data_IF_880420122983
#
_entry.id   IF_880420122983
#
_cell.length_a   1.000
_cell.length_b   1.000
_cell.length_c   1.000
_cell.angle_alpha   90.00
_cell.angle_beta   90.00
_cell.angle_gamma   90.00
#
_symmetry.space_group_name_H-M   'P 1'
#
loop_
_entity.id
_entity.type
_entity.pdbx_description
1 polymer ?
#
# COMPACT_ATOMS: atom_id res chain seq x y z
N UNK A 1 -72.72 37.05 24.83
CA UNK A 1 -71.11 36.01 24.85
C UNK A 1 -70.98 36.65 23.25
N UNK A 2 -69.82 37.07 23.43
CA UNK A 2 -68.89 37.72 22.11
C UNK A 2 -67.56 37.82 21.71
N UNK A 3 -67.25 37.59 21.12
CA UNK A 3 -65.41 37.89 21.03
C UNK A 3 -64.18 37.11 21.48
N UNK A 4 -63.32 36.48 20.50
CA UNK A 4 -63.13 36.98 19.12
C UNK A 4 -61.56 35.86 19.23
N UNK A 5 -61.35 36.04 17.76
CA UNK A 5 -60.38 35.35 16.96
C UNK A 5 -58.94 35.50 17.97
N UNK A 6 -58.01 34.40 17.86
CA UNK A 6 -56.47 34.78 17.44
C UNK A 6 -55.81 33.52 16.91
N UNK A 7 -55.57 33.73 15.79
CA UNK A 7 -54.93 32.67 14.78
C UNK A 7 -52.89 32.35 16.12
N UNK A 8 -52.77 31.11 15.39
CA UNK A 8 -51.49 30.46 15.95
C UNK A 8 -51.03 30.27 14.52
N UNK A 9 -50.11 30.94 13.70
CA UNK A 9 -49.45 30.32 12.86
C UNK A 9 -48.27 29.16 13.29
N UNK A 10 -48.45 28.19 13.05
CA UNK A 10 -47.88 26.99 13.00
C UNK A 10 -46.43 27.28 12.25
N UNK A 11 -44.85 27.90 12.97
CA UNK A 11 -43.93 28.09 12.12
C UNK A 11 -43.15 26.50 12.26
N UNK A 12 -42.79 26.29 10.40
CA UNK A 12 -42.21 25.47 10.28
C UNK A 12 -41.31 25.20 10.54
N UNK A 13 -40.43 25.21 11.55
CA UNK A 13 -39.25 24.75 11.60
C UNK A 13 -38.38 23.46 10.46
N UNK A 14 -38.09 24.44 9.11
CA UNK A 14 -36.93 23.66 8.38
C UNK A 14 -35.74 23.24 9.14
N UNK A 15 -35.95 22.27 10.03
CA UNK A 15 -34.24 21.38 10.26
C UNK A 15 -33.68 21.20 8.71
N UNK A 16 -32.87 22.36 8.28
CA UNK A 16 -31.72 22.04 7.36
C UNK A 16 -30.83 20.38 7.67
N UNK A 17 -31.28 19.27 7.69
CA UNK A 17 -30.24 18.47 8.01
C UNK A 17 -29.35 18.65 6.63
N UNK A 18 -28.19 19.05 6.98
CA UNK A 18 -26.82 19.17 6.37
C UNK A 18 -26.12 17.81 7.13
N UNK A 19 -26.27 17.20 6.34
CA UNK A 19 -25.76 15.44 6.93
C UNK A 19 -23.75 16.08 6.41
N UNK A 20 -23.36 16.89 7.28
CA UNK A 20 -21.59 17.10 7.62
C UNK A 20 -21.30 15.77 8.31
N UNK A 21 -21.38 14.26 8.31
CA UNK A 21 -20.78 14.24 9.21
C UNK A 21 -19.27 14.21 8.84
N UNK A 22 -18.51 14.99 10.40
CA UNK A 22 -17.56 15.40 10.64
C UNK A 22 -16.52 14.31 10.13
N UNK A 23 -15.21 14.35 9.82
CA UNK A 23 -14.46 13.12 9.62
C UNK A 23 -14.02 12.71 11.06
N UNK A 24 -13.85 13.54 12.09
CA UNK A 24 -13.81 12.64 13.58
C UNK A 24 -15.28 12.02 14.03
N UNK A 25 -16.63 12.10 13.46
CA UNK A 25 -17.42 11.66 13.78
C UNK A 25 -17.69 9.93 13.08
N UNK A 26 -16.79 10.19 11.87
CA UNK A 26 -16.25 9.07 11.17
C UNK A 26 -15.66 7.71 11.68
N UNK A 27 -14.73 8.77 13.04
CA UNK A 27 -13.87 8.30 13.23
C UNK A 27 -14.36 7.27 14.81
N UNK A 28 -14.88 7.32 15.41
CA UNK A 28 -15.80 6.77 16.14
C UNK A 28 -15.42 5.46 16.07
N UNK A 29 -13.96 5.07 16.36
CA UNK A 29 -13.34 3.79 16.16
C UNK A 29 -14.43 2.47 16.48
N UNK A 30 -15.27 1.86 15.05
CA UNK A 30 -15.55 0.94 16.09
C UNK A 30 -14.42 -0.40 15.95
N UNK A 31 -14.31 -1.20 16.80
CA UNK A 31 -13.29 -1.99 17.45
C UNK A 31 -13.03 -2.59 15.54
N UNK A 32 -12.02 -3.06 15.69
CA UNK A 32 -11.31 -3.68 14.07
C UNK A 32 -12.46 -4.86 14.29
N UNK A 33 -13.02 -5.35 12.99
CA UNK A 33 -13.78 -6.19 12.71
C UNK A 33 -13.97 -6.91 11.39
N UNK A 34 -13.94 -8.19 11.45
CA UNK A 34 -13.41 -8.95 10.39
C UNK A 34 -14.21 -8.51 9.18
N UNK A 35 -13.48 -8.27 7.83
CA UNK A 35 -14.76 -7.80 6.75
C UNK A 35 -15.81 -8.28 6.31
N UNK A 36 -15.47 -9.40 6.73
CA UNK A 36 -16.72 -10.90 6.46
C UNK A 36 -17.93 -11.20 7.17
N UNK A 37 -17.00 -10.76 8.52
CA UNK A 37 -18.32 -10.78 9.84
C UNK A 37 -17.89 -8.84 10.41
N UNK A 38 -18.36 -8.34 9.98
CA UNK A 38 -18.53 -6.64 10.45
C UNK A 38 -19.22 -6.45 11.81
N UNK A 39 -19.80 -8.20 12.70
CA UNK A 39 -20.34 -7.66 14.07
C UNK A 39 -19.34 -8.56 15.00
N UNK A 40 -18.17 -8.89 14.13
CA UNK A 40 -17.27 -9.79 15.31
C UNK A 40 -16.01 -8.93 15.36
N UNK A 41 -15.38 -8.82 16.73
CA UNK A 41 -13.92 -8.33 16.49
C UNK A 41 -12.84 -9.13 16.07
N UNK A 42 -11.97 -8.42 15.44
CA UNK A 42 -10.63 -8.41 14.85
C UNK A 42 -9.59 -8.32 15.63
N UNK A 43 -8.21 -9.46 15.07
CA UNK A 43 -7.27 -8.44 15.68
C UNK A 43 -6.64 -7.40 14.74
N UNK A 44 -6.06 -6.37 15.27
CA UNK A 44 -5.59 -4.95 14.61
C UNK A 44 -4.86 -5.38 12.92
N UNK A 45 -4.23 -6.25 12.94
CA UNK A 45 -3.63 -6.59 11.88
C UNK A 45 -4.47 -7.41 10.46
N UNK A 46 -5.76 -6.87 11.35
CA UNK A 46 -6.82 -7.82 10.12
C UNK A 46 -6.94 -6.25 9.19
N UNK A 47 -7.04 -4.98 9.94
CA UNK A 47 -7.13 -4.21 9.79
C UNK A 47 -5.67 -2.76 9.37
N UNK A 48 -5.02 -3.62 8.51
CA UNK A 48 -3.67 -2.82 8.19
C UNK A 48 -2.82 -2.43 9.31
N UNK A 49 -3.39 -2.61 10.52
CA UNK A 49 -1.82 -2.51 11.64
C UNK A 49 -0.95 -3.56 11.80
N UNK A 50 -0.16 -3.39 11.01
CA UNK A 50 1.34 -4.11 10.64
C UNK A 50 2.28 -4.22 12.30
N UNK A 51 2.69 -5.40 12.37
CA UNK A 51 3.45 -5.15 13.49
C UNK A 51 5.06 -4.62 13.39
N UNK A 52 5.28 -3.49 14.57
CA UNK A 52 6.71 -2.82 13.96
C UNK A 52 7.92 -3.28 14.23
N UNK A 53 8.27 -4.85 14.14
CA UNK A 53 9.67 -6.07 13.67
C UNK A 53 8.93 -6.01 12.24
N UNK A 54 8.11 -5.61 11.55
CA UNK A 54 8.10 -5.86 9.76
C UNK A 54 8.43 -4.70 9.09
N UNK A 55 9.32 -4.83 7.96
CA UNK A 55 9.21 -3.47 7.35
C UNK A 55 8.47 -3.39 6.50
N UNK A 56 7.80 -4.86 5.52
CA UNK A 56 6.63 -4.33 4.91
C UNK A 56 6.04 -5.71 5.31
N UNK A 57 4.56 -5.48 5.48
CA UNK A 57 3.49 -6.38 5.12
C UNK A 57 2.23 -6.20 4.26
N UNK A 58 1.32 -7.17 4.45
CA UNK A 58 0.31 -7.36 3.51
C UNK A 58 -0.58 -8.72 4.03
N UNK A 59 -1.79 -8.29 3.92
CA UNK A 59 -3.31 -9.32 4.15
C UNK A 59 -3.21 -10.06 3.13
N UNK A 60 -4.07 -11.32 3.31
CA UNK A 60 -4.18 -12.07 2.14
C UNK A 60 -5.47 -12.87 3.07
N UNK A 61 -6.81 -12.85 1.92
CA UNK A 61 -7.91 -13.61 2.19
C UNK A 61 -8.15 -14.83 1.23
N UNK A 62 -9.15 -15.98 2.09
CA UNK A 62 -9.53 -17.30 1.25
C UNK A 62 -10.50 -16.86 1.70
N UNK A 63 -12.24 -17.13 0.89
CA UNK A 63 -13.12 -17.37 1.80
C UNK A 63 -13.45 -18.90 1.70
N UNK A 64 -14.26 -19.49 2.95
CA UNK A 64 -14.19 -20.57 3.11
C UNK A 64 -14.45 -21.54 1.91
N UNK A 65 -13.69 -22.54 1.99
CA UNK A 65 -14.08 -23.85 0.90
C UNK A 65 -13.90 -24.81 1.35
N UNK A 66 -14.87 -25.92 1.11
CA UNK A 66 -15.38 -27.23 1.29
C UNK A 66 -13.90 -28.20 1.35
N UNK A 67 -12.91 -27.29 0.13
CA UNK A 67 -11.82 -28.44 -0.26
C UNK A 67 -10.83 -28.36 1.37
N UNK A 68 -10.97 -27.66 2.61
CA UNK A 68 -10.45 -27.47 3.70
C UNK A 68 -9.31 -26.44 3.57
N UNK A 69 -8.86 -26.32 5.16
CA UNK A 69 -7.84 -25.03 5.66
C UNK A 69 -6.94 -24.80 4.43
N UNK A 70 -6.59 -25.88 4.15
CA UNK A 70 -4.72 -26.49 3.46
C UNK A 70 -5.12 -25.91 1.99
N UNK A 71 -6.23 -25.63 1.42
CA UNK A 71 -6.62 -24.95 0.03
C UNK A 71 -6.89 -23.61 0.38
N UNK A 72 -7.56 -23.18 1.16
CA UNK A 72 -7.74 -21.48 2.09
C UNK A 72 -6.49 -21.10 2.29
N UNK A 73 -5.70 -21.85 2.90
CA UNK A 73 -4.20 -21.28 3.23
C UNK A 73 -3.33 -20.92 1.96
N UNK A 74 -3.37 -21.68 0.99
CA UNK A 74 -2.28 -21.90 -0.41
C UNK A 74 -3.15 -19.89 -1.07
N UNK A 75 -4.57 -20.06 -1.26
CA UNK A 75 -5.30 -18.73 -1.41
C UNK A 75 -4.86 -17.49 -1.03
N UNK A 76 -5.14 -17.80 0.36
CA UNK A 76 -4.64 -16.23 1.11
C UNK A 76 -3.61 -15.93 1.23
N UNK A 77 -2.17 -16.88 1.32
CA UNK A 77 -1.02 -16.98 1.41
C UNK A 77 -0.07 -15.89 -0.44
N UNK A 78 -1.20 -16.49 -1.05
CA UNK A 78 -0.75 -15.98 -2.61
C UNK A 78 -1.20 -14.79 -2.64
N UNK A 79 -2.23 -14.83 -2.46
CA UNK A 79 -3.45 -13.13 -2.36
C UNK A 79 -2.47 -12.31 -1.40
N UNK A 80 -1.91 -12.55 -0.43
CA UNK A 80 -1.18 -11.79 0.58
C UNK A 80 0.42 -11.42 -0.07
N UNK A 81 1.20 -12.28 -0.85
CA UNK A 81 2.20 -12.45 -1.50
C UNK A 81 2.30 -11.07 -2.91
N UNK A 82 1.37 -11.51 -3.46
CA UNK A 82 0.64 -10.92 -4.57
C UNK A 82 0.30 -8.72 -4.15
N UNK A 83 -0.21 -8.77 -3.24
CA UNK A 83 -0.20 -7.63 -2.43
C UNK A 83 0.91 -6.95 -1.91
N UNK A 84 1.68 -8.12 -0.95
CA UNK A 84 2.84 -7.33 -0.97
C UNK A 84 3.75 -6.94 -1.71
N UNK A 85 4.22 -7.66 -2.78
CA UNK A 85 4.62 -7.34 -4.40
C UNK A 85 4.13 -5.77 -4.97
N UNK A 86 2.85 -5.87 -5.16
CA UNK A 86 2.34 -4.91 -5.45
C UNK A 86 2.65 -3.38 -4.75
N UNK A 87 2.55 -3.16 -3.03
CA UNK A 87 2.47 -2.59 -2.52
C UNK A 87 4.17 -1.94 -2.59
N UNK A 88 5.39 -3.22 -2.73
CA UNK A 88 6.75 -2.89 -2.46
C UNK A 88 7.09 -2.49 -3.73
N UNK A 89 6.92 -2.65 -5.00
CA UNK A 89 6.79 -2.14 -6.41
C UNK A 89 6.24 -0.74 -5.85
N UNK A 90 5.55 -0.42 -5.35
CA UNK A 90 5.13 1.27 -5.59
C UNK A 90 6.17 2.07 -4.63
N UNK A 91 6.52 1.17 -3.42
CA UNK A 91 7.37 1.40 -2.70
C UNK A 91 8.73 2.30 -3.09
N UNK A 92 9.12 1.32 -3.81
CA UNK A 92 10.57 1.46 -4.18
C UNK A 92 10.67 2.28 -5.64
N UNK A 93 9.83 2.15 -5.56
CA UNK A 93 9.74 3.40 -6.91
C UNK A 93 9.16 4.85 -6.69
N UNK A 94 8.29 4.82 -5.86
CA UNK A 94 8.47 6.38 -5.05
C UNK A 94 9.85 6.56 -4.29
N UNK A 95 10.05 5.63 -3.76
CA UNK A 95 11.87 5.77 -3.09
C UNK A 95 12.87 6.79 -3.91
N UNK A 96 12.67 5.57 -5.35
CA UNK A 96 13.72 6.19 -6.25
C UNK A 96 13.47 7.35 -7.46
N UNK A 97 12.02 7.68 -7.41
CA UNK A 97 11.10 8.67 -7.83
C UNK A 97 11.73 10.34 -6.84
N UNK A 98 11.78 10.08 -5.95
CA UNK A 98 12.39 10.65 -4.15
C UNK A 98 14.07 11.03 -4.52
N UNK A 99 14.55 10.18 -4.89
CA UNK A 99 16.27 9.89 -4.89
C UNK A 99 16.59 10.90 -6.01
N UNK A 100 15.84 10.35 -7.17
CA UNK A 100 15.97 11.26 -8.88
C UNK A 100 16.07 12.81 -8.32
N UNK A 101 14.13 13.56 -7.76
CA UNK A 101 14.10 14.68 -7.66
C UNK A 101 14.91 15.05 -6.82
N UNK A 102 15.61 14.82 -6.07
CA UNK A 102 16.61 15.71 -4.76
C UNK A 102 18.00 15.33 -5.55
N UNK A 103 18.42 14.66 -6.25
CA UNK A 103 19.81 14.58 -6.73
C UNK A 103 19.53 15.88 -8.39
N UNK A 104 18.75 16.04 -8.90
CA UNK A 104 18.39 16.78 -10.27
C UNK A 104 18.34 18.36 -9.51
N UNK A 105 19.63 19.09 -10.07
CA UNK A 105 19.33 20.39 -9.39
C UNK A 105 18.81 21.81 -10.25
N UNK A 106 18.30 21.27 -11.50
CA UNK A 106 17.89 22.07 -12.49
C UNK A 106 16.10 21.30 -12.94
N UNK A 107 15.59 22.99 -13.01
CA UNK A 107 14.12 22.73 -14.13
C UNK A 107 13.97 22.32 -15.31
N UNK A 108 14.72 22.01 -15.82
CA UNK A 108 15.16 22.19 -17.53
C UNK A 108 15.26 20.93 -17.81
N UNK A 109 15.46 19.39 -16.96
CA UNK A 109 15.31 18.01 -17.23
C UNK A 109 14.05 17.39 -17.14
N UNK A 110 13.03 17.75 -16.81
CA UNK A 110 11.92 17.54 -16.11
C UNK A 110 11.12 16.11 -17.22
N UNK A 111 11.42 16.09 -18.25
CA UNK A 111 11.27 15.25 -19.30
C UNK A 111 12.01 14.01 -19.43
N UNK A 112 13.15 13.97 -19.24
CA UNK A 112 13.94 13.18 -19.05
C UNK A 112 14.23 12.06 -17.60
N UNK A 113 13.48 12.95 -16.76
CA UNK A 113 13.43 12.23 -15.63
C UNK A 113 12.06 11.33 -15.20
N UNK A 114 11.30 11.58 -16.42
CA UNK A 114 10.20 11.37 -16.36
C UNK A 114 10.39 9.60 -17.00
N UNK A 115 11.13 9.82 -18.23
CA UNK A 115 11.17 8.72 -19.26
C UNK A 115 12.30 7.37 -18.04
N UNK A 116 12.81 7.87 -17.60
CA UNK A 116 14.12 7.54 -16.36
C UNK A 116 13.31 6.79 -15.27
N UNK A 117 12.14 6.88 -14.77
CA UNK A 117 11.26 7.24 -13.95
C UNK A 117 10.50 6.07 -14.16
N UNK A 118 10.05 6.01 -15.24
CA UNK A 118 8.78 5.12 -16.33
C UNK A 118 10.11 3.15 -16.26
N UNK A 119 11.13 4.04 -16.62
CA UNK A 119 12.16 2.72 -17.38
C UNK A 119 12.56 1.91 -15.98
N UNK A 120 12.44 2.19 -14.98
CA UNK A 120 13.22 2.24 -13.61
C UNK A 120 11.76 1.04 -13.38
N UNK A 121 10.64 1.92 -12.86
CA UNK A 121 9.39 1.45 -12.62
C UNK A 121 8.96 0.34 -13.63
N UNK A 122 9.57 -0.43 -14.84
CA UNK A 122 9.60 -1.60 -15.83
C UNK A 122 10.38 -2.75 -14.87
N UNK A 123 11.75 -1.79 -14.91
CA UNK A 123 12.68 -3.19 -14.32
C UNK A 123 11.99 -3.41 -12.75
N UNK A 124 11.64 -2.70 -12.32
CA UNK A 124 11.06 -3.13 -10.76
C UNK A 124 9.97 -4.29 -10.63
N UNK A 125 9.42 -3.57 -11.61
CA UNK A 125 7.94 -4.76 -11.74
C UNK A 125 8.63 -5.93 -12.53
N UNK A 126 9.79 -6.22 -13.46
CA UNK A 126 9.61 -7.26 -13.99
C UNK A 126 10.86 -8.02 -13.02
N UNK A 127 11.72 -7.31 -11.70
CA UNK A 127 12.31 -8.14 -10.91
C UNK A 127 11.19 -8.73 -9.44
N UNK A 128 10.27 -7.80 -9.22
CA UNK A 128 9.38 -8.02 -7.94
C UNK A 128 8.09 -9.17 -8.78
N UNK A 129 8.12 -9.76 -10.22
CA UNK A 129 7.25 -10.14 -10.74
C UNK A 129 7.75 -11.91 -10.91
N UNK A 130 9.08 -12.20 -10.28
CA UNK A 130 10.23 -13.11 -10.32
C UNK A 130 10.90 -13.48 -9.09
N UNK A 131 11.23 -12.42 -8.64
CA UNK A 131 12.25 -12.82 -7.73
C UNK A 131 11.52 -12.41 -6.17
N UNK A 132 10.23 -11.40 -6.07
CA UNK A 132 9.87 -11.02 -4.54
C UNK A 132 10.28 -12.58 -3.35
N UNK A 133 11.48 -12.78 -2.66
CA UNK A 133 11.56 -13.72 -1.66
C UNK A 133 11.73 -13.51 -0.59
N UNK A 134 11.81 -14.37 -0.06
CA UNK A 134 11.71 -14.26 1.97
C UNK A 134 10.57 -13.73 2.22
N UNK A 135 9.47 -13.36 2.00
CA UNK A 135 8.24 -12.96 2.15
C UNK A 135 7.68 -14.31 3.54
N UNK A 136 7.40 -13.91 4.37
CA UNK A 136 7.01 -15.48 5.54
C UNK A 136 5.80 -14.96 6.11
N UNK A 137 5.33 -16.17 6.11
CA UNK A 137 4.01 -15.82 6.94
C UNK A 137 3.92 -15.95 8.64
N UNK A 138 3.10 -14.83 8.64
CA UNK A 138 3.29 -14.41 10.08
C UNK A 138 2.49 -14.98 11.10
N UNK A 139 1.52 -14.89 10.58
CA UNK A 139 0.12 -15.13 11.31
C UNK A 139 -1.21 -15.71 10.32
N UNK A 140 -1.78 -16.50 10.99
CA UNK A 140 -3.21 -16.46 10.28
C UNK A 140 -4.61 -16.94 11.52
N UNK A 141 -5.90 -16.24 10.76
CA UNK A 141 -6.39 -16.09 11.82
C UNK A 141 -8.00 -16.83 10.62
N UNK A 142 -8.82 -17.34 11.16
CA UNK A 142 -10.54 -18.13 10.67
C UNK A 142 -11.29 -16.85 11.11
N UNK A 143 -12.23 -16.25 10.63
CA UNK A 143 -13.03 -15.37 10.79
C UNK A 143 -14.02 -16.26 11.64
N UNK A 144 -15.48 -15.89 12.01
CA UNK A 144 -16.78 -16.64 12.12
C UNK A 144 -17.30 -17.12 10.78
N UNK A 145 -17.13 -16.04 10.05
CA UNK A 145 -17.94 -17.02 8.61
C UNK A 145 -16.95 -17.85 8.05
N UNK A 146 -15.78 -18.24 8.56
CA UNK A 146 -15.27 -19.01 7.94
C UNK A 146 -14.48 -18.95 6.89
N UNK A 147 -13.92 -17.95 6.72
CA UNK A 147 -12.69 -17.42 5.96
C UNK A 147 -11.53 -17.20 6.10
N UNK A 148 -10.46 -17.29 6.07
CA UNK A 148 -8.95 -17.20 6.36
C UNK A 148 -8.63 -15.91 6.17
N UNK A 149 -7.74 -15.34 6.85
CA UNK A 149 -7.15 -14.35 6.88
C UNK A 149 -5.57 -14.84 7.21
N UNK A 150 -4.55 -14.68 6.44
CA UNK A 150 -3.24 -14.08 6.67
C UNK A 150 -2.54 -12.66 6.81
N UNK A 151 -1.40 -12.96 7.37
CA UNK A 151 -0.58 -12.08 7.08
C UNK A 151 0.76 -12.68 6.70
N UNK A 152 1.14 -11.83 5.55
CA UNK A 152 2.54 -12.23 5.26
C UNK A 152 3.36 -11.07 5.21
N UNK A 153 4.84 -11.14 5.59
CA UNK A 153 5.52 -10.28 5.83
C UNK A 153 6.80 -10.32 5.48
N UNK A 154 7.98 -9.33 5.24
CA UNK A 154 8.97 -9.01 5.13
C UNK A 154 9.89 -8.32 6.44
N UNK A 155 10.91 -9.17 7.17
CA UNK A 155 11.68 -8.51 8.17
C UNK A 155 12.61 -6.94 7.30
N UNK A 156 12.92 -6.65 8.05
CA UNK A 156 14.10 -5.41 7.71
C UNK A 156 15.36 -6.09 6.66
N UNK A 157 15.89 -7.38 6.93
CA UNK A 157 16.55 -7.89 5.78
C UNK A 157 16.15 -8.26 4.65
N UNK A 158 15.43 -8.93 4.73
CA UNK A 158 14.50 -9.54 3.23
C UNK A 158 13.80 -8.34 2.38
N UNK A 159 13.64 -7.03 3.12
CA UNK A 159 13.15 -6.05 2.40
C UNK A 159 14.44 -5.76 1.97
N UNK A 160 15.48 -5.32 2.36
CA UNK A 160 16.72 -4.52 1.77
C UNK A 160 17.32 -5.46 0.61
N UNK A 161 17.21 -7.02 1.45
CA UNK A 161 17.69 -8.27 0.25
C UNK A 161 16.82 -7.95 -1.32
N UNK A 162 15.64 -7.76 -1.09
CA UNK A 162 14.83 -7.52 -2.43
C UNK A 162 15.09 -6.15 -3.01
N UNK A 163 15.51 -4.90 -1.94
CA UNK A 163 15.87 -3.79 -2.96
C UNK A 163 17.09 -3.60 -3.57
N UNK A 164 18.28 -4.26 -2.83
CA UNK A 164 19.55 -4.59 -3.53
C UNK A 164 19.12 -5.65 -4.74
N UNK A 165 18.17 -6.06 -5.08
CA UNK A 165 17.71 -7.28 -6.56
C UNK A 165 17.35 -6.09 -7.40
N UNK A 166 16.76 -5.18 -6.79
CA UNK A 166 16.16 -4.23 -7.72
C UNK A 166 16.88 -3.21 -8.68
N UNK A 167 17.65 -2.79 -7.65
CA UNK A 167 19.15 -1.51 -7.66
C UNK A 167 19.97 -2.35 -8.84
N UNK A 168 20.35 -3.56 -8.48
CA UNK A 168 21.55 -4.41 -8.86
C UNK A 168 21.12 -4.74 -10.74
N UNK A 169 19.82 -5.23 -10.79
CA UNK A 169 18.67 -5.39 -11.86
C UNK A 169 18.74 -4.03 -12.76
N UNK A 170 17.98 -2.78 -12.33
CA UNK A 170 18.65 -1.72 -12.84
C UNK A 170 19.84 -0.74 -13.17
N UNK A 171 20.52 -1.44 -12.35
CA UNK A 171 22.34 -1.12 -12.83
C UNK A 171 22.47 -2.01 -13.86
N UNK A 172 22.12 -2.66 -14.26
CA UNK A 172 22.43 -3.94 -15.46
C UNK A 172 21.68 -3.14 -16.49
N UNK A 173 20.50 -2.55 -16.38
CA UNK A 173 19.30 -1.86 -17.62
C UNK A 173 19.90 -1.13 -18.28
N UNK A 174 20.74 -1.52 -19.50
CA UNK A 174 21.41 -0.22 -20.73
C UNK A 174 20.19 0.97 -21.06
N UNK A 175 18.73 0.37 -21.07
CA UNK A 175 17.81 1.50 -21.47
C UNK A 175 17.70 2.73 -20.34
N UNK A 176 18.00 2.61 -19.19
CA UNK A 176 18.22 3.33 -17.96
C UNK A 176 19.32 4.28 -18.50
N UNK A 177 20.44 3.66 -18.36
CA UNK A 177 21.56 4.82 -18.55
C UNK A 177 21.96 5.33 -20.33
N UNK A 178 21.19 4.99 -20.88
CA UNK A 178 21.10 5.38 -22.67
C UNK A 178 20.18 6.50 -22.04
N UNK A 179 19.07 6.68 -21.31
CA UNK A 179 18.30 8.27 -21.17
C UNK A 179 19.17 9.24 -20.61
N UNK A 180 19.91 8.91 -19.80
CA UNK A 180 20.58 9.76 -19.86
C UNK A 180 22.03 10.45 -20.26
N UNK A 181 21.99 11.38 -20.85
CA UNK A 181 22.75 12.03 -21.87
C UNK A 181 23.45 12.50 -21.13
N UNK A 182 25.00 12.24 -20.68
CA UNK A 182 25.96 13.18 -20.01
C UNK A 182 26.40 12.38 -18.37
N UNK A 183 27.85 12.90 -18.14
CA UNK A 183 28.38 12.87 -17.38
C UNK A 183 28.03 12.75 -15.69
N UNK A 184 26.76 13.96 -15.48
CA UNK A 184 25.95 14.57 -14.89
C UNK A 184 25.14 13.96 -14.22
N UNK A 185 24.40 13.24 -15.01
CA UNK A 185 23.28 12.64 -15.24
C UNK A 185 23.20 11.34 -15.20
N UNK A 186 24.55 10.59 -15.24
CA UNK A 186 24.96 9.08 -15.02
C UNK A 186 25.13 9.65 -13.44
N UNK A 187 26.16 10.30 -13.03
CA UNK A 187 26.06 10.82 -11.77
C UNK A 187 24.73 10.70 -10.80
N UNK A 188 23.78 11.29 -10.99
CA UNK A 188 22.94 11.24 -10.26
C UNK A 188 22.14 10.42 -10.35
N UNK A 189 21.82 9.21 -11.85
CA UNK A 189 21.32 7.71 -11.55
C UNK A 189 21.81 6.85 -10.45
N UNK A 190 23.47 7.02 -10.65
CA UNK A 190 24.15 6.42 -9.42
C UNK A 190 24.06 6.86 -7.85
N UNK A 191 23.78 8.35 -8.00
CA UNK A 191 23.46 8.24 -6.68
C UNK A 191 21.94 7.85 -5.94
N UNK A 192 20.90 8.54 -7.29
CA UNK A 192 19.84 7.90 -6.58
C UNK A 192 19.89 6.82 -6.49
N UNK A 193 20.72 5.46 -6.94
CA UNK A 193 20.54 3.45 -7.11
C UNK A 193 21.35 3.43 -5.49
N UNK A 194 22.05 4.41 -5.30
CA UNK A 194 23.12 4.42 -3.88
C UNK A 194 22.32 5.02 -2.77
N UNK A 195 21.16 5.45 -3.02
CA UNK A 195 20.59 6.31 -1.95
C UNK A 195 19.14 4.87 -2.01
N UNK A 196 18.98 4.49 -2.37
CA UNK A 196 17.86 3.34 -2.22
C UNK A 196 18.44 2.06 -1.00
N UNK A 197 19.68 2.00 -1.63
CA UNK A 197 20.48 0.93 -1.02
C UNK A 197 20.65 1.02 0.56
N UNK A 198 20.94 2.71 0.89
CA UNK A 198 21.34 3.11 1.93
C UNK A 198 19.87 3.06 3.17
N UNK A 199 18.68 2.94 2.19
CA UNK A 199 17.08 3.09 3.40
C UNK A 199 17.20 2.11 4.26
#
# INVERSE_FOLDING_TARGET
>A
MKKTLLAVTSLSLLAACSSTQTVEQAQQFAPCTFPDSPTSEAPAWVCDVIPTDLAAGALGYAKKSAAGIGVMRKVAVNDARVQLAAQFQTDVSNMFKQAVESSVNTSTEQGAIENVVETFESVTKNVVSRSLTDSKLIVSQVSPAGGLYVLVGMDKQAYQANINEVVDAASQEQKLWHQFNGEKATEDLTNALNSLKAM
#
